data_IF_009396995845
#
_entry.id   IF_009396995845
#
_cell.length_a   1.000
_cell.length_b   1.000
_cell.length_c   1.000
_cell.angle_alpha   90.00
_cell.angle_beta   90.00
_cell.angle_gamma   90.00
#
_symmetry.space_group_name_H-M   'P 1'
#
loop_
_entity.id
_entity.type
_entity.pdbx_description
1 polymer ?
#
# COMPACT_ATOMS: atom_id res chain seq x y z
N UNK A 1 33.80 -11.19 5.00
CA UNK A 1 32.92 -12.47 4.52
C UNK A 1 32.91 -12.58 5.57
N UNK A 2 30.95 -13.17 6.20
CA UNK A 2 30.57 -13.48 7.23
C UNK A 2 31.06 -15.18 7.24
N UNK A 3 31.44 -15.26 8.75
CA UNK A 3 31.36 -17.03 8.54
C UNK A 3 30.46 -17.90 8.39
N UNK A 4 30.53 -18.76 7.17
CA UNK A 4 29.65 -19.74 6.39
C UNK A 4 29.40 -21.17 7.54
N UNK A 5 30.22 -21.78 8.06
CA UNK A 5 30.05 -22.81 9.27
C UNK A 5 30.59 -22.87 10.44
N UNK A 6 29.78 -23.31 11.30
CA UNK A 6 30.13 -23.54 12.34
C UNK A 6 31.26 -24.39 12.76
N UNK A 7 31.63 -23.97 13.84
CA UNK A 7 32.72 -25.29 14.57
C UNK A 7 32.23 -25.90 15.09
N UNK A 8 32.08 -27.66 14.36
CA UNK A 8 31.79 -28.42 14.47
C UNK A 8 31.65 -28.86 16.07
N UNK A 9 30.71 -29.64 17.06
CA UNK A 9 30.94 -30.48 17.41
C UNK A 9 32.03 -31.58 17.52
N UNK A 10 32.48 -32.31 18.01
CA UNK A 10 33.25 -33.67 17.50
C UNK A 10 33.12 -35.01 18.72
N UNK A 11 33.38 -35.95 18.12
CA UNK A 11 33.16 -36.92 19.10
C UNK A 11 34.27 -37.26 19.51
N UNK A 12 35.14 -37.54 20.30
CA UNK A 12 35.89 -38.83 21.27
C UNK A 12 36.61 -39.53 20.47
N UNK A 13 37.54 -40.14 19.91
CA UNK A 13 37.49 -41.21 19.06
C UNK A 13 37.29 -42.88 19.79
N UNK A 14 37.01 -42.48 21.49
CA UNK A 14 36.89 -44.03 22.10
C UNK A 14 35.21 -44.18 22.32
N UNK A 15 34.73 -42.96 21.01
CA UNK A 15 32.83 -43.34 21.15
C UNK A 15 32.15 -43.15 20.56
N UNK A 16 32.99 -43.03 18.80
CA UNK A 16 32.89 -42.88 17.39
C UNK A 16 31.76 -43.74 16.85
N UNK A 17 32.09 -44.98 17.63
CA UNK A 17 31.55 -46.20 17.26
C UNK A 17 29.83 -46.45 17.34
N UNK A 18 29.63 -45.41 18.64
CA UNK A 18 28.29 -45.43 18.94
C UNK A 18 27.46 -44.78 18.23
N UNK A 19 26.57 -44.80 17.67
CA UNK A 19 25.30 -44.60 16.59
C UNK A 19 24.81 -43.80 17.30
N UNK A 20 24.17 -43.93 18.93
CA UNK A 20 23.52 -42.71 19.48
C UNK A 20 24.02 -41.66 20.05
N UNK A 21 25.61 -41.71 20.15
CA UNK A 21 26.11 -40.73 20.35
C UNK A 21 26.66 -39.50 19.26
N UNK A 22 26.63 -39.96 18.22
CA UNK A 22 27.09 -39.91 16.61
C UNK A 22 25.84 -39.37 16.26
N UNK A 23 24.71 -39.50 16.61
CA UNK A 23 23.34 -38.80 15.70
C UNK A 23 23.49 -37.75 16.50
N UNK A 24 23.36 -37.82 18.22
CA UNK A 24 23.10 -36.48 18.89
C UNK A 24 23.98 -35.40 18.77
N UNK A 25 25.68 -35.66 18.35
CA UNK A 25 26.30 -34.63 17.75
C UNK A 25 25.90 -34.21 16.34
N UNK A 26 25.38 -34.85 15.60
CA UNK A 26 25.12 -34.38 14.29
C UNK A 26 23.89 -33.67 14.55
N UNK A 27 22.77 -33.77 14.89
CA UNK A 27 21.73 -33.22 15.06
C UNK A 27 22.24 -31.68 15.80
N UNK A 28 23.19 -31.82 16.99
CA UNK A 28 23.74 -30.70 17.27
C UNK A 28 24.49 -29.65 16.00
N UNK A 29 25.25 -30.26 15.91
CA UNK A 29 25.88 -29.43 14.47
C UNK A 29 24.94 -29.23 13.32
N UNK A 30 23.63 -29.71 12.91
CA UNK A 30 22.81 -29.41 12.02
C UNK A 30 22.66 -28.59 12.91
N UNK A 31 21.80 -28.38 14.05
CA UNK A 31 20.95 -27.04 15.26
C UNK A 31 21.64 -25.69 14.83
N UNK A 32 22.67 -25.84 15.25
CA UNK A 32 23.72 -25.20 15.52
C UNK A 32 24.25 -24.33 14.27
N UNK A 33 24.43 -24.95 13.13
CA UNK A 33 24.70 -24.11 11.37
C UNK A 33 23.52 -23.56 11.36
N UNK A 34 22.08 -24.37 11.57
CA UNK A 34 20.88 -23.80 11.08
C UNK A 34 20.85 -22.15 11.57
N UNK A 35 20.93 -21.87 13.22
CA UNK A 35 21.30 -21.06 13.79
C UNK A 35 22.28 -19.87 13.14
N UNK A 36 23.40 -20.28 12.64
CA UNK A 36 24.63 -19.02 11.83
C UNK A 36 23.30 -18.85 10.53
N UNK A 37 22.69 -20.05 9.70
CA UNK A 37 22.51 -19.89 8.64
C UNK A 37 20.78 -18.52 8.54
N UNK A 38 20.38 -18.80 9.76
CA UNK A 38 19.29 -17.54 10.60
C UNK A 38 19.83 -16.56 10.43
N UNK A 39 21.01 -16.09 11.39
CA UNK A 39 21.20 -14.89 11.64
C UNK A 39 22.25 -14.14 10.49
N UNK A 40 22.83 -14.85 9.62
CA UNK A 40 23.48 -14.35 8.36
C UNK A 40 22.20 -14.14 7.40
N UNK A 41 21.25 -14.86 7.63
CA UNK A 41 20.32 -14.19 6.30
C UNK A 41 18.95 -13.32 7.30
N UNK A 42 19.20 -12.59 8.18
CA UNK A 42 18.40 -12.00 9.05
C UNK A 42 18.89 -10.90 9.91
N UNK A 43 19.73 -10.09 8.98
CA UNK A 43 20.30 -8.98 9.06
C UNK A 43 19.73 -7.91 10.63
N UNK A 44 19.90 -7.77 11.61
CA UNK A 44 18.83 -7.09 12.44
C UNK A 44 18.82 -5.42 12.25
N UNK A 45 19.99 -5.01 12.06
CA UNK A 45 19.71 -3.59 11.27
C UNK A 45 18.74 -3.32 9.94
N UNK A 46 18.69 -4.36 9.06
CA UNK A 46 18.03 -4.26 8.18
C UNK A 46 16.40 -4.69 8.09
N UNK A 47 15.96 -3.90 8.64
CA UNK A 47 14.34 -4.03 9.37
C UNK A 47 13.71 -4.29 8.53
N UNK A 48 14.13 -4.18 7.61
CA UNK A 48 13.02 -3.57 5.69
C UNK A 48 12.54 -5.60 5.17
N UNK A 49 13.47 -6.25 5.58
CA UNK A 49 13.55 -7.85 5.56
C UNK A 49 12.28 -8.41 5.73
N UNK A 50 11.49 -8.89 4.57
CA UNK A 50 10.68 -10.13 5.00
C UNK A 50 10.76 -11.34 6.05
N UNK A 51 12.06 -11.12 6.83
CA UNK A 51 12.03 -12.52 7.64
C UNK A 51 12.03 -11.83 8.95
N UNK A 52 11.77 -10.28 9.19
CA UNK A 52 11.89 -9.76 10.39
C UNK A 52 10.59 -9.76 10.68
N UNK A 53 9.65 -9.95 11.62
CA UNK A 53 8.37 -9.71 11.67
C UNK A 53 7.40 -9.97 12.56
N UNK A 54 6.47 -9.44 13.06
CA UNK A 54 5.58 -9.94 14.65
C UNK A 54 6.82 -9.40 15.92
N UNK A 55 6.68 -9.96 16.85
CA UNK A 55 7.52 -9.76 18.04
C UNK A 55 9.41 -8.81 17.88
N UNK A 56 9.55 -9.85 16.97
CA UNK A 56 10.67 -10.25 16.61
C UNK A 56 11.18 -7.87 15.73
N UNK A 57 10.20 -7.89 15.12
CA UNK A 57 10.06 -6.44 14.63
C UNK A 57 9.97 -5.70 15.37
N UNK A 58 9.09 -5.46 16.55
CA UNK A 58 8.80 -5.26 17.79
C UNK A 58 9.51 -4.89 18.45
N UNK A 59 10.62 -5.70 18.91
CA UNK A 59 11.71 -5.66 20.12
C UNK A 59 13.05 -5.12 19.62
N UNK A 60 13.24 -5.03 17.93
CA UNK A 60 14.30 -4.33 17.02
C UNK A 60 13.53 -3.00 16.98
N UNK A 61 12.47 -2.38 16.45
CA UNK A 61 11.82 -1.39 16.48
C UNK A 61 11.57 0.08 17.95
N UNK A 62 11.24 -0.96 19.16
CA UNK A 62 10.95 -0.11 19.70
C UNK A 62 12.02 -0.39 20.98
N UNK A 63 13.07 -1.56 20.77
CA UNK A 63 13.98 -1.41 21.94
C UNK A 63 15.29 -0.93 21.05
N UNK A 64 15.90 -1.29 19.71
CA UNK A 64 17.09 -0.95 19.21
C UNK A 64 16.76 0.96 18.57
N UNK A 65 15.64 1.30 18.23
CA UNK A 65 15.25 2.48 17.46
C UNK A 65 14.49 3.32 17.97
N UNK A 66 13.52 3.23 19.44
CA UNK A 66 12.53 3.48 20.49
C UNK A 66 11.51 3.93 19.78
N UNK A 67 11.03 3.45 18.65
CA UNK A 67 9.66 3.71 17.83
C UNK A 67 9.02 3.01 17.84
N UNK A 68 7.48 3.15 18.93
CA UNK A 68 6.80 2.12 19.36
C UNK A 68 6.30 1.85 18.03
N UNK A 69 5.20 0.93 18.02
CA UNK A 69 3.60 0.33 16.86
C UNK A 69 2.77 1.17 16.67
N UNK A 70 2.96 2.13 15.69
CA UNK A 70 1.72 3.26 16.00
C UNK A 70 0.74 2.30 16.20
N UNK A 71 -0.51 3.13 16.12
CA UNK A 71 -2.66 2.60 16.34
C UNK A 71 -2.99 3.49 15.25
N UNK A 72 -3.04 2.91 14.14
CA UNK A 72 -3.87 3.50 13.45
C UNK A 72 -5.93 3.22 14.10
N UNK A 73 -6.21 4.55 13.99
CA UNK A 73 -7.52 4.99 14.43
C UNK A 73 -8.34 5.81 13.19
N UNK A 74 -9.61 5.98 13.06
CA UNK A 74 -10.08 6.39 12.72
C UNK A 74 -11.46 6.76 13.66
N UNK A 75 -11.70 7.87 13.65
CA UNK A 75 -13.20 8.47 14.16
C UNK A 75 -13.72 9.49 13.19
N UNK A 76 -14.71 8.74 13.03
CA UNK A 76 -15.57 9.81 12.18
C UNK A 76 -17.21 9.86 13.09
N UNK A 77 -17.20 11.22 13.68
CA UNK A 77 -18.80 11.51 14.24
C UNK A 77 -19.42 12.05 12.86
N UNK A 78 -20.48 11.92 12.79
CA UNK A 78 -21.55 12.20 12.37
C UNK A 78 -22.76 12.83 13.26
N UNK A 79 -22.84 14.48 12.94
CA UNK A 79 -24.16 15.07 13.35
C UNK A 79 -25.22 14.80 12.37
N UNK A 80 -26.59 14.13 12.63
CA UNK A 80 -27.89 14.31 11.52
C UNK A 80 -28.70 15.11 12.61
N UNK A 81 -29.61 16.25 11.97
CA UNK A 81 -29.95 17.07 12.40
C UNK A 81 -30.89 17.45 11.21
N UNK A 82 -32.62 17.69 11.21
CA UNK A 82 -32.98 18.36 10.43
C UNK A 82 -34.60 18.22 10.01
N UNK A 83 -35.25 18.30 9.43
CA UNK A 83 -36.30 17.83 8.53
C UNK A 83 -36.07 16.65 7.75
N UNK A 84 -37.00 15.53 7.56
CA UNK A 84 -36.58 14.52 6.43
C UNK A 84 -35.26 13.73 6.85
N UNK A 85 -34.75 13.90 8.35
CA UNK A 85 -33.47 12.83 8.82
C UNK A 85 -33.64 11.80 8.87
N UNK A 86 -34.83 11.79 9.79
CA UNK A 86 -35.56 10.45 10.13
C UNK A 86 -36.78 9.81 9.97
N UNK A 87 -37.53 8.80 9.87
CA UNK A 87 -38.34 8.49 9.89
C UNK A 87 -39.46 8.69 10.44
N UNK A 88 -41.03 9.41 10.86
CA UNK A 88 -42.07 9.66 11.66
C UNK A 88 -41.84 9.00 12.91
N UNK A 89 -42.09 8.72 13.94
CA UNK A 89 -41.87 8.23 15.52
C UNK A 89 -40.74 7.86 15.77
N UNK A 90 -39.70 7.94 15.35
CA UNK A 90 -38.30 7.11 15.70
C UNK A 90 -37.45 8.09 16.44
N UNK A 91 -37.58 9.04 16.36
CA UNK A 91 -37.21 9.91 17.45
C UNK A 91 -37.74 11.49 18.26
N UNK A 92 -37.50 11.59 19.53
CA UNK A 92 -38.35 12.63 20.34
C UNK A 92 -38.09 14.05 19.43
N UNK A 93 -39.26 14.51 19.24
CA UNK A 93 -38.96 16.68 18.75
C UNK A 93 -38.49 17.00 19.59
N UNK A 94 -37.48 17.79 18.63
CA UNK A 94 -36.07 18.66 19.24
C UNK A 94 -34.89 17.81 19.93
N UNK A 95 -34.82 16.18 19.45
CA UNK A 95 -33.64 14.94 19.81
C UNK A 95 -32.64 14.81 18.72
N UNK A 96 -31.26 15.06 19.22
CA UNK A 96 -30.37 15.07 18.29
C UNK A 96 -29.76 13.54 18.49
N UNK A 97 -29.22 13.07 17.14
CA UNK A 97 -28.23 11.59 17.40
C UNK A 97 -27.13 12.35 17.26
N UNK A 98 -25.91 12.21 17.80
CA UNK A 98 -24.57 11.63 17.22
C UNK A 98 -24.17 10.41 17.46
N UNK A 99 -23.87 9.69 16.15
CA UNK A 99 -22.97 8.94 16.11
C UNK A 99 -21.69 9.05 16.13
N UNK A 100 -20.96 8.46 16.99
CA UNK A 100 -19.46 8.52 16.78
C UNK A 100 -19.14 6.86 16.09
N UNK A 101 -18.34 6.72 15.07
CA UNK A 101 -18.10 5.49 15.29
C UNK A 101 -16.58 5.80 14.93
N UNK A 102 -15.51 5.12 15.42
CA UNK A 102 -14.15 4.26 15.39
C UNK A 102 -13.39 3.36 15.64
N UNK A 103 -12.68 2.57 14.93
CA UNK A 103 -11.95 1.56 14.52
C UNK A 103 -10.43 1.89 15.21
N UNK A 104 -9.65 1.28 15.81
CA UNK A 104 -8.74 1.34 16.65
C UNK A 104 -7.90 -0.21 16.45
N UNK A 105 -6.88 -0.12 15.73
CA UNK A 105 -5.80 -1.08 15.13
C UNK A 105 -4.21 -1.00 15.18
N UNK A 106 -4.01 -1.85 15.83
CA UNK A 106 -2.27 -1.91 15.43
C UNK A 106 -2.25 -1.98 13.98
N UNK A 107 -1.27 -1.16 13.66
CA UNK A 107 -0.56 -1.27 12.55
C UNK A 107 -0.06 -2.82 12.09
N UNK A 108 -0.03 -3.09 10.76
CA UNK A 108 0.16 -4.06 10.39
C UNK A 108 2.15 -4.09 10.56
N UNK A 109 2.82 -5.34 10.29
CA UNK A 109 4.46 -5.17 10.40
C UNK A 109 4.66 -4.45 8.60
N UNK A 110 3.97 -4.66 7.48
CA UNK A 110 4.07 -3.64 6.94
C UNK A 110 4.04 -2.23 6.87
N UNK A 111 2.97 -1.78 7.52
CA UNK A 111 2.84 -0.02 7.94
C UNK A 111 3.87 -0.10 8.65
N UNK A 112 3.87 -0.54 10.04
CA UNK A 112 5.16 -0.84 10.88
C UNK A 112 6.33 -0.37 10.32
N UNK A 113 6.90 -0.89 9.08
CA UNK A 113 8.17 -1.06 8.64
C UNK A 113 8.55 0.16 7.66
N UNK A 114 7.32 0.28 7.27
CA UNK A 114 6.84 1.86 6.22
C UNK A 114 7.01 3.63 7.68
N UNK A 115 6.45 3.31 8.63
CA UNK A 115 6.93 4.36 9.62
C UNK A 115 8.47 3.94 10.02
N UNK A 116 8.71 3.05 10.36
CA UNK A 116 10.06 3.24 10.81
C UNK A 116 11.23 3.58 9.89
N UNK A 117 10.63 3.49 8.27
CA UNK A 117 11.33 4.10 7.20
C UNK A 117 11.31 5.46 6.95
N UNK A 118 10.22 6.01 7.23
CA UNK A 118 10.01 7.26 7.06
C UNK A 118 10.75 8.12 8.03
N UNK A 119 10.87 7.67 9.38
CA UNK A 119 11.53 8.19 10.50
C UNK A 119 13.56 8.30 10.68
N UNK A 120 13.49 6.96 9.96
CA UNK A 120 14.86 6.91 9.85
C UNK A 120 15.73 6.71 8.63
N UNK A 121 15.34 7.10 7.45
CA UNK A 121 15.67 7.12 5.87
C UNK A 121 16.33 8.68 6.14
N UNK A 122 17.87 8.33 5.71
CA UNK A 122 18.61 9.38 5.46
C UNK A 122 18.78 9.70 4.07
N UNK A 123 18.43 8.82 3.03
CA UNK A 123 18.73 8.84 1.38
C UNK A 123 17.99 10.26 1.21
N UNK A 124 17.12 11.01 1.46
CA UNK A 124 16.10 12.20 1.32
C UNK A 124 17.47 13.86 1.37
N UNK A 125 17.75 13.47 2.62
CA UNK A 125 18.43 14.69 3.16
C UNK A 125 17.96 14.97 3.89
N UNK A 126 17.87 16.03 5.37
CA UNK A 126 17.82 16.85 6.48
C UNK A 126 16.80 18.03 6.13
N UNK A 127 16.56 18.39 5.46
CA UNK A 127 15.66 19.89 4.65
C UNK A 127 14.45 19.37 4.18
N UNK A 128 14.03 19.82 4.69
CA UNK A 128 12.17 19.92 4.15
C UNK A 128 11.80 20.53 2.80
N UNK A 129 11.50 19.89 1.74
CA UNK A 129 11.65 20.26 0.55
C UNK A 129 10.05 19.70 -0.02
N UNK A 130 9.83 20.24 -1.25
CA UNK A 130 8.42 19.27 -2.03
C UNK A 130 8.97 18.18 -2.31
N UNK A 131 10.22 17.86 -2.53
CA UNK A 131 10.86 16.71 -3.34
C UNK A 131 11.05 16.00 -2.23
N UNK A 132 11.66 16.21 -0.94
CA UNK A 132 11.47 15.28 -0.12
C UNK A 132 10.26 14.67 0.76
N UNK A 133 9.33 15.89 0.30
CA UNK A 133 8.06 14.78 0.93
C UNK A 133 7.27 14.16 0.12
N UNK A 134 7.55 14.48 -1.28
CA UNK A 134 7.17 13.36 -2.51
C UNK A 134 8.35 12.27 -2.52
N UNK A 135 9.51 12.09 -2.36
CA UNK A 135 9.99 11.12 -2.60
C UNK A 135 9.45 9.84 -0.84
N UNK A 136 9.12 10.34 0.09
CA UNK A 136 8.86 9.88 1.13
C UNK A 136 7.70 9.60 1.34
N UNK A 137 6.50 10.02 1.02
CA UNK A 137 4.91 9.67 0.72
C UNK A 137 5.81 8.77 -0.65
N UNK A 138 5.79 8.80 -1.82
CA UNK A 138 5.72 7.91 -2.74
C UNK A 138 6.57 6.19 -2.35
N UNK A 139 7.72 6.38 -1.73
CA UNK A 139 8.01 4.99 -0.72
C UNK A 139 7.14 4.94 -0.19
N UNK A 140 6.82 5.42 0.46
CA UNK A 140 5.40 4.92 1.34
C UNK A 140 4.53 4.26 1.26
N UNK A 141 4.19 4.66 -0.09
CA UNK A 141 2.63 3.90 -0.85
C UNK A 141 3.11 2.52 -1.01
N UNK A 142 4.65 2.71 -2.40
CA UNK A 142 5.09 2.10 -3.08
C UNK A 142 5.98 1.19 -3.35
N UNK A 143 6.39 1.40 -1.70
CA UNK A 143 7.68 0.68 -1.14
C UNK A 143 7.69 -0.44 -0.24
N UNK A 144 7.29 -1.58 -0.68
CA UNK A 144 7.32 -2.98 0.27
C UNK A 144 7.55 -3.04 1.37
N UNK A 145 7.39 -2.79 2.48
CA UNK A 145 8.15 -3.42 3.75
C UNK A 145 8.86 -2.02 4.49
N UNK A 146 8.62 -1.03 3.34
CA UNK A 146 9.67 0.33 3.85
C UNK A 146 10.64 0.07 2.69
N UNK A 147 10.95 -0.72 2.25
CA UNK A 147 11.89 -0.27 1.02
C UNK A 147 12.06 0.89 0.20
N UNK A 148 13.32 0.79 -0.24
CA UNK A 148 12.99 2.20 -1.39
C UNK A 148 12.83 2.08 -2.67
N UNK A 149 12.17 3.11 -3.02
CA UNK A 149 11.47 3.35 -4.36
C UNK A 149 11.21 4.47 -4.89
N UNK A 150 11.98 4.04 -6.56
CA UNK A 150 12.01 5.48 -6.97
C UNK A 150 10.51 6.26 -6.95
N UNK A 151 10.91 7.86 -7.23
CA UNK A 151 9.78 8.60 -7.45
C UNK A 151 9.07 8.25 -8.95
N UNK A 152 10.24 8.29 -9.67
CA UNK A 152 10.00 8.03 -11.31
C UNK A 152 9.26 6.91 -11.21
N UNK A 153 8.45 6.37 -10.78
CA UNK A 153 7.32 4.82 -10.49
C UNK A 153 6.71 5.73 -9.91
N UNK A 154 5.11 5.86 -10.48
CA UNK A 154 4.07 6.10 -9.66
C UNK A 154 4.11 7.44 -9.07
N UNK A 155 4.60 8.63 -9.32
CA UNK A 155 4.60 9.75 -8.27
C UNK A 155 3.37 10.37 -7.54
N UNK A 156 3.32 10.79 -6.49
CA UNK A 156 2.01 11.35 -5.82
C UNK A 156 2.09 12.90 -6.74
N UNK A 157 0.94 13.59 -6.41
CA UNK A 157 0.71 14.66 -6.60
C UNK A 157 0.70 16.00 -5.78
N UNK A 158 1.50 16.69 -5.47
CA UNK A 158 1.50 17.43 -4.54
C UNK A 158 1.55 19.20 -4.95
N UNK A 159 0.24 19.61 -4.11
CA UNK A 159 0.44 21.29 -4.75
C UNK A 159 0.04 21.89 -2.98
N UNK A 160 0.76 23.30 -3.12
CA UNK A 160 0.58 23.78 -2.34
C UNK A 160 -0.20 25.33 -2.07
N UNK A 161 -1.07 25.56 -1.34
CA UNK A 161 -1.51 26.92 -1.20
C UNK A 161 -1.82 27.22 0.45
N UNK A 162 -0.75 28.44 1.03
CA UNK A 162 -0.49 28.74 2.02
C UNK A 162 0.08 27.73 2.39
N UNK A 163 -0.52 27.20 3.82
CA UNK A 163 0.49 26.11 4.82
C UNK A 163 -0.46 24.86 4.62
N UNK A 164 -1.49 24.87 3.54
CA UNK A 164 -1.72 23.97 3.19
C UNK A 164 -0.99 22.83 1.96
N UNK A 165 -0.67 21.53 2.17
CA UNK A 165 0.15 20.58 1.24
C UNK A 165 -1.31 19.78 0.86
N UNK A 166 -1.67 19.99 -0.47
CA UNK A 166 -2.74 18.84 -1.15
C UNK A 166 -1.63 17.90 -1.81
N UNK A 167 -2.08 16.49 -1.19
CA UNK A 167 -1.28 15.31 -1.31
C UNK A 167 -2.48 14.38 -2.33
N UNK A 168 -2.19 14.55 -3.70
CA UNK A 168 -3.06 13.51 -4.29
C UNK A 168 -2.41 12.74 -4.65
N UNK A 169 -3.47 10.74 -3.93
CA UNK A 169 -2.64 9.72 -4.45
C UNK A 169 -3.84 8.97 -4.86
N UNK A 170 -3.29 7.49 -5.23
CA UNK A 170 -4.31 6.97 -5.64
C UNK A 170 -4.85 6.26 -4.39
N UNK A 171 -6.22 5.94 -4.06
CA UNK A 171 -6.60 4.89 -2.74
C UNK A 171 -6.40 3.48 -2.38
N UNK A 172 -5.22 3.32 -2.17
CA UNK A 172 -4.60 2.37 -1.86
C UNK A 172 -4.90 1.79 -0.23
N UNK A 173 -4.83 0.55 0.50
CA UNK A 173 -4.73 0.63 2.02
C UNK A 173 -3.75 1.19 2.70
N UNK A 174 -2.66 1.48 2.09
CA UNK A 174 -0.81 2.11 2.33
C UNK A 174 -1.64 3.77 2.16
N UNK A 175 -1.96 4.13 1.31
CA UNK A 175 -2.66 5.55 1.50
C UNK A 175 -3.47 5.91 2.50
N UNK A 176 -4.57 5.13 2.59
CA UNK A 176 -5.37 5.13 3.87
C UNK A 176 -5.04 5.18 5.44
N UNK A 177 -3.79 4.19 5.66
CA UNK A 177 -2.99 3.98 6.32
C UNK A 177 -1.95 5.46 7.04
N UNK A 178 -1.25 5.62 5.81
CA UNK A 178 -0.67 7.03 5.86
C UNK A 178 -1.41 8.29 6.25
N UNK A 179 -2.41 8.20 5.61
CA UNK A 179 -3.72 9.34 5.88
C UNK A 179 -3.60 9.26 7.78
N UNK A 180 -4.38 8.34 8.60
CA UNK A 180 -4.75 8.41 9.72
C UNK A 180 -3.72 8.36 10.46
N UNK A 181 -2.02 7.94 9.83
CA UNK A 181 -1.11 8.36 10.57
C UNK A 181 -0.60 9.90 10.26
N UNK A 182 -0.76 10.49 10.00
CA UNK A 182 -0.93 11.87 9.69
C UNK A 182 -1.89 12.78 10.62
N UNK A 183 -3.10 12.20 10.65
CA UNK A 183 -4.29 12.71 12.08
C UNK A 183 -3.50 12.54 13.11
N UNK A 184 -2.96 11.35 13.44
CA UNK A 184 -2.45 10.76 14.94
C UNK A 184 -1.66 11.31 14.99
N UNK A 185 -0.30 12.32 14.37
CA UNK A 185 0.73 12.86 14.45
C UNK A 185 2.27 11.78 14.94
N UNK A 186 1.84 10.38 14.06
CA UNK A 186 2.76 9.58 14.31
C UNK A 186 3.99 9.82 13.42
N UNK A 187 3.88 10.59 12.53
CA UNK A 187 4.79 10.75 11.45
C UNK A 187 5.98 11.65 11.76
N UNK A 188 7.06 12.36 11.68
CA UNK A 188 7.77 13.43 11.73
C UNK A 188 7.75 13.80 10.62
N UNK A 189 7.06 15.26 11.08
CA UNK A 189 7.06 15.90 9.83
C UNK A 189 6.65 17.79 10.59
N UNK A 190 7.22 18.32 9.52
CA UNK A 190 6.57 19.86 10.36
C UNK A 190 5.34 20.23 10.72
N UNK A 191 5.42 20.53 12.37
CA UNK A 191 4.04 20.55 12.61
C UNK A 191 3.40 22.11 12.20
N UNK A 192 4.02 23.55 11.31
CA UNK A 192 3.12 24.17 11.01
C UNK A 192 2.55 24.19 9.38
N UNK A 193 2.71 23.18 8.96
CA UNK A 193 1.99 23.12 7.55
C UNK A 193 0.84 21.85 7.50
N UNK A 194 -0.41 22.00 7.11
CA UNK A 194 -1.70 20.92 7.17
C UNK A 194 -1.04 20.28 5.94
N UNK A 195 -1.55 19.09 6.19
CA UNK A 195 -1.36 17.96 5.44
C UNK A 195 -2.96 17.28 4.95
N UNK A 196 -3.40 17.45 3.89
CA UNK A 196 -4.58 17.30 3.00
C UNK A 196 -4.36 16.41 1.89
N UNK A 197 -5.16 15.18 2.05
CA UNK A 197 -4.84 13.91 1.42
C UNK A 197 -6.59 14.27 0.26
N UNK A 198 -6.08 13.73 -1.38
CA UNK A 198 -7.09 13.31 -1.90
C UNK A 198 -7.10 12.31 -2.83
N UNK A 199 -7.35 11.25 -2.34
CA UNK A 199 -7.97 10.29 -2.82
C UNK A 199 -8.07 9.76 -4.41
N UNK A 200 -8.03 9.52 -5.24
CA UNK A 200 -8.37 8.83 -6.63
C UNK A 200 -8.40 7.51 -6.43
N UNK A 201 -9.70 7.26 -7.32
CA UNK A 201 -10.39 6.08 -7.25
C UNK A 201 -11.26 5.85 -8.58
N UNK A 202 -10.91 4.94 -8.90
CA UNK A 202 -12.00 4.44 -9.80
C UNK A 202 -13.93 4.26 -9.22
N UNK A 203 -14.39 4.95 -10.18
CA UNK A 203 -15.93 4.68 -9.63
C UNK A 203 -16.65 4.38 -10.95
N UNK A 204 -17.42 3.37 -10.83
CA UNK A 204 -19.30 3.12 -11.55
C UNK A 204 -20.07 3.89 -11.66
N UNK A 205 -20.07 5.09 -12.73
CA UNK A 205 -20.72 5.50 -12.90
C UNK A 205 -21.75 5.68 -14.19
N UNK A 206 -22.92 4.50 -13.46
CA UNK A 206 -24.22 4.27 -14.64
C UNK A 206 -23.54 3.22 -15.80
N UNK A 207 -22.44 2.52 -14.98
CA UNK A 207 -22.21 1.78 -15.98
C UNK A 207 -20.78 1.75 -17.39
N UNK A 208 -20.63 3.54 -17.03
CA UNK A 208 -19.29 3.98 -17.21
C UNK A 208 -18.29 3.68 -16.30
N UNK A 209 -16.81 3.30 -16.53
CA UNK A 209 -15.64 3.57 -15.83
C UNK A 209 -15.27 5.01 -15.46
N UNK A 210 -15.30 5.80 -14.70
CA UNK A 210 -14.89 6.81 -14.62
C UNK A 210 -13.69 7.13 -13.12
N UNK A 211 -12.97 8.23 -13.46
CA UNK A 211 -12.10 8.69 -12.36
C UNK A 211 -12.15 10.12 -12.01
N UNK A 212 -11.70 10.33 -10.92
CA UNK A 212 -12.08 11.87 -10.32
C UNK A 212 -10.95 12.65 -10.68
N UNK A 213 -9.95 12.41 -10.86
CA UNK A 213 -8.43 13.42 -11.13
C UNK A 213 -8.03 12.55 -12.25
N UNK A 214 -7.01 13.10 -13.48
CA UNK A 214 -6.06 12.06 -14.34
C UNK A 214 -4.42 12.34 -13.33
N UNK A 215 -4.69 11.24 -12.29
CA UNK A 215 -3.27 11.39 -11.44
C UNK A 215 -2.18 10.24 -12.34
N UNK A 216 -1.31 10.45 -12.92
CA UNK A 216 -0.65 9.82 -13.74
C UNK A 216 -0.89 9.34 -15.24
N UNK A 217 -2.20 9.45 -15.56
CA UNK A 217 -2.78 9.22 -16.65
C UNK A 217 -2.73 10.26 -17.73
N UNK A 218 -2.13 9.50 -19.12
CA UNK A 218 -2.69 10.78 -20.16
C UNK A 218 -3.72 11.44 -20.22
N UNK A 219 -3.93 12.51 -20.43
CA UNK A 219 -5.32 13.64 -20.91
C UNK A 219 -5.20 14.11 -22.20
N UNK A 220 -4.57 13.74 -23.09
CA UNK A 220 -4.79 13.27 -24.33
C UNK A 220 -4.28 11.93 -25.27
N UNK A 221 -5.19 11.66 -25.91
CA UNK A 221 -5.43 10.42 -27.01
C UNK A 221 -4.03 10.03 -27.92
N UNK A 222 -3.15 11.55 -28.28
CA UNK A 222 -1.97 11.55 -29.24
C UNK A 222 -0.90 11.33 -29.01
N UNK A 223 -0.36 10.73 -29.50
CA UNK A 223 1.11 9.86 -29.48
C UNK A 223 0.67 8.55 -28.21
N UNK A 224 -0.57 7.90 -28.45
CA UNK A 224 -0.67 7.05 -27.66
C UNK A 224 -0.81 5.52 -28.20
N UNK A 225 -0.38 4.46 -28.17
CA UNK A 225 -0.27 3.58 -28.91
C UNK A 225 -1.77 2.44 -28.90
N UNK A 226 -2.41 1.97 -29.55
CA UNK A 226 -3.32 1.14 -29.92
C UNK A 226 -3.79 0.35 -28.51
N UNK A 227 -4.99 -0.29 -27.48
CA UNK A 227 -4.63 -0.56 -26.20
C UNK A 227 -4.16 0.07 -25.55
N UNK A 228 -4.00 1.49 -25.21
CA UNK A 228 -3.35 2.15 -24.23
C UNK A 228 -4.47 3.30 -23.39
N UNK A 229 -4.51 3.26 -22.41
CA UNK A 229 -5.39 3.81 -21.47
C UNK A 229 -5.60 5.60 -21.53
N UNK A 230 -6.60 6.48 -21.69
CA UNK A 230 -5.91 7.56 -21.56
C UNK A 230 -7.68 8.57 -20.58
N UNK A 231 -7.25 9.34 -19.96
CA UNK A 231 -8.35 10.18 -19.41
C UNK A 231 -8.72 11.56 -20.18
N UNK A 232 -10.05 11.19 -20.24
CA UNK A 232 -11.27 11.73 -21.02
C UNK A 232 -12.06 12.83 -20.42
N UNK A 233 -11.39 13.84 -19.64
CA UNK A 233 -12.50 14.73 -18.89
C UNK A 233 -13.60 13.69 -17.46
N UNK A 234 -13.25 12.49 -17.21
CA UNK A 234 -13.57 11.91 -16.37
C UNK A 234 -13.71 10.68 -16.70
N UNK A 235 -14.08 9.94 -17.81
CA UNK A 235 -14.38 8.95 -17.99
C UNK A 235 -12.62 8.27 -18.46
N UNK A 236 -12.79 7.37 -18.43
CA UNK A 236 -11.53 6.22 -18.98
C UNK A 236 -11.49 5.75 -20.08
N UNK A 237 -10.98 5.84 -21.03
CA UNK A 237 -11.14 6.09 -22.43
C UNK A 237 -9.64 4.68 -22.67
N UNK A 238 -10.21 4.35 -24.39
CA UNK A 238 -8.92 3.37 -24.84
C UNK A 238 -8.85 3.73 -26.07
N UNK A 239 -7.36 3.32 -26.97
CA UNK A 239 -7.43 3.71 -27.92
C UNK A 239 -7.73 2.82 -28.98
N UNK A 240 -8.45 2.56 -29.82
CA UNK A 240 -8.67 1.41 -30.95
C UNK A 240 -8.00 0.75 -31.53
N UNK A 241 -7.84 -0.17 -32.30
CA UNK A 241 -6.68 -0.86 -32.61
C UNK A 241 -5.91 -2.27 -32.72
N UNK A 242 -6.55 -2.63 -31.05
CA UNK A 242 -5.99 -4.10 -30.82
C UNK A 242 -7.47 -4.73 -31.00
N UNK A 243 -7.12 -6.29 -31.37
CA UNK A 243 -7.83 -7.37 -31.46
C UNK A 243 -7.73 -7.74 -29.76
N UNK A 244 -8.79 -8.52 -29.00
CA UNK A 244 -8.74 -8.68 -28.07
C UNK A 244 -7.99 -10.20 -27.86
N UNK A 245 -7.15 -10.77 -26.74
CA UNK A 245 -7.02 -12.14 -26.98
C UNK A 245 -7.78 -12.53 -26.01
N UNK A 246 -8.76 -13.65 -26.79
CA UNK A 246 -10.11 -14.55 -25.63
C UNK A 246 -9.30 -15.13 -24.74
N UNK A 247 -7.82 -15.56 -24.81
CA UNK A 247 -7.71 -16.53 -23.79
C UNK A 247 -6.87 -15.51 -22.82
N UNK A 248 -6.68 -13.76 -22.57
CA UNK A 248 -6.54 -13.20 -21.51
C UNK A 248 -7.66 -13.32 -20.22
N UNK A 249 -6.58 -12.80 -19.12
CA UNK A 249 -7.84 -13.13 -17.56
C UNK A 249 -9.15 -11.93 -17.91
N UNK A 250 -10.46 -12.12 -17.52
CA UNK A 250 -11.12 -11.51 -17.47
C UNK A 250 -10.55 -9.51 -16.42
N UNK A 251 -10.84 -9.01 -16.67
CA UNK A 251 -10.92 -7.60 -15.48
C UNK A 251 -11.73 -7.72 -14.77
N UNK A 252 -12.37 -7.08 -13.73
CA UNK A 252 -13.40 -6.77 -12.85
C UNK A 252 -13.51 -6.14 -12.14
N UNK A 253 -14.41 -4.81 -12.28
CA UNK A 253 -14.53 -3.85 -11.44
C UNK A 253 -14.43 -4.18 -10.01
N UNK A 254 -13.69 -4.05 -9.10
CA UNK A 254 -13.88 -3.95 -7.81
C UNK A 254 -13.25 -2.80 -6.37
N UNK A 255 -13.42 -2.75 -5.86
CA UNK A 255 -13.16 -1.82 -4.62
C UNK A 255 -11.07 -1.76 -4.68
N UNK A 256 -11.18 -3.23 -4.82
CA UNK A 256 -9.44 -3.32 -4.69
C UNK A 256 -8.71 -3.37 -6.16
N UNK A 257 -9.30 -2.56 -7.00
CA UNK A 257 -8.88 -2.23 -8.87
C UNK A 257 -8.21 -1.04 -8.81
N UNK A 258 -6.87 -0.47 -8.53
CA UNK A 258 -6.51 0.57 -8.34
C UNK A 258 -6.49 1.39 -10.07
N UNK A 259 -6.34 2.50 -9.83
CA UNK A 259 -6.35 3.14 -11.44
C UNK A 259 -4.95 2.70 -12.22
N UNK A 260 -3.97 1.97 -11.28
CA UNK A 260 -2.48 2.31 -11.88
C UNK A 260 -2.30 1.10 -12.70
N UNK A 261 -3.03 -0.45 -11.41
CA UNK A 261 -3.14 -1.81 -12.17
C UNK A 261 -3.66 -1.47 -13.37
N UNK A 262 -5.02 -0.95 -13.51
CA UNK A 262 -5.57 -0.48 -14.73
C UNK A 262 -4.65 0.06 -16.17
N UNK A 263 -3.80 0.89 -15.88
CA UNK A 263 -2.86 1.90 -16.47
C UNK A 263 -1.70 0.34 -16.60
N UNK A 264 -0.98 -0.28 -15.94
CA UNK A 264 -0.09 -1.57 -16.37
C UNK A 264 -1.07 -2.52 -17.31
N UNK A 265 -2.27 -3.11 -16.93
CA UNK A 265 -3.37 -4.46 -17.52
C UNK A 265 -3.53 -3.49 -18.87
N UNK A 266 -3.42 -2.41 -18.95
CA UNK A 266 -4.02 -1.49 -20.39
C UNK A 266 -5.50 -2.12 -21.15
N UNK A 267 -5.94 -1.46 -21.89
CA UNK A 267 -7.50 -1.79 -22.25
C UNK A 267 -7.01 -2.47 -23.67
N UNK A 268 -6.16 -3.33 -24.29
CA UNK A 268 -6.36 -3.47 -25.18
C UNK A 268 -6.56 -5.03 -25.53
N UNK A 269 -7.13 -5.68 -24.36
CA UNK A 269 -7.62 -6.81 -24.03
C UNK A 269 -8.92 -7.32 -23.62
N UNK A 270 -9.63 -5.88 -23.26
CA UNK A 270 -11.16 -6.13 -23.00
C UNK A 270 -11.70 -6.41 -24.00
N UNK A 271 -12.71 -6.99 -23.50
CA UNK A 271 -13.82 -7.49 -24.77
C UNK A 271 -14.58 -6.06 -25.81
N UNK A 272 -14.75 -6.51 -27.01
CA UNK A 272 -15.03 -5.56 -27.60
C UNK A 272 -17.15 -5.30 -27.57
N UNK A 273 -17.44 -6.60 -26.95
CA UNK A 273 -19.18 -6.83 -26.82
C UNK A 273 -19.08 -6.87 -24.93
N UNK A 274 -20.26 -6.48 -24.63
CA UNK A 274 -20.63 -6.50 -23.20
C UNK A 274 -20.92 -8.13 -22.80
N UNK A 275 -20.37 -8.65 -21.89
CA UNK A 275 -19.96 -9.60 -21.06
C UNK A 275 -21.13 -10.33 -20.53
N UNK A 276 -21.97 -9.47 -20.43
CA UNK A 276 -23.22 -10.11 -19.55
C UNK A 276 -23.33 -8.65 -18.39
N UNK A 277 -24.42 -8.10 -18.55
CA UNK A 277 -24.99 -7.36 -17.21
C UNK A 277 -25.10 -7.97 -15.92
N UNK A 278 -24.51 -7.26 -14.87
CA UNK A 278 -24.09 -7.29 -13.11
C UNK A 278 -22.95 -8.51 -13.62
N UNK A 279 -22.07 -8.47 -14.49
CA UNK A 279 -20.80 -9.18 -14.28
C UNK A 279 -19.58 -8.40 -13.87
N UNK A 280 -19.72 -7.44 -13.03
CA UNK A 280 -18.83 -6.47 -13.02
C UNK A 280 -17.55 -6.17 -14.17
N UNK A 281 -17.45 -6.85 -15.34
CA UNK A 281 -16.43 -7.40 -16.01
C UNK A 281 -16.19 -5.90 -16.57
N UNK A 282 -14.77 -5.54 -16.73
CA UNK A 282 -14.40 -4.36 -17.71
C UNK A 282 -14.35 -5.05 -19.19
N UNK A 283 -15.27 -4.29 -20.38
CA UNK A 283 -14.93 -3.96 -21.60
C UNK A 283 -14.87 -2.86 -22.35
N UNK A 284 -14.82 -2.70 -23.59
CA UNK A 284 -14.01 -1.53 -23.93
C UNK A 284 -15.62 -1.92 -25.24
N UNK A 285 -16.46 -0.41 -24.69
CA UNK A 285 -17.59 -0.10 -25.48
C UNK A 285 -16.87 0.93 -26.51
N UNK A 286 -16.52 0.62 -27.80
CA UNK A 286 -15.96 1.83 -29.07
C UNK A 286 -15.38 2.97 -28.33
N UNK A 287 -14.36 2.49 -27.78
CA UNK A 287 -13.52 3.42 -27.00
C UNK A 287 -13.98 3.71 -25.42
N UNK A 288 -14.76 3.99 -24.96
CA UNK A 288 -14.88 3.85 -23.87
C UNK A 288 -14.95 2.75 -22.74
N UNK A 289 -14.34 2.54 -21.22
CA UNK A 289 -14.19 1.58 -20.64
C UNK A 289 -15.83 1.24 -20.14
N UNK A 290 -16.50 0.41 -19.91
CA UNK A 290 -17.58 0.21 -19.36
C UNK A 290 -17.59 -1.40 -18.46
N UNK A 291 -18.37 -0.95 -17.55
CA UNK A 291 -19.09 -2.11 -16.81
C UNK A 291 -19.64 -2.71 -17.00
N UNK A 292 -20.16 -3.95 -17.22
CA UNK A 292 -21.45 -4.99 -17.33
C UNK A 292 -21.93 -5.09 -16.27
#
# INVERSE_FOLDING_TARGET
MPMQQIIPSYLYRQYSDDVNLRAFVDAYNSLSQGYLSWFTSTPLALYTSPNITGPLLDWIARGIYGIPRPVLSSSTTSRVAGYDAYAYNTMPYNGQKISSSGSAALASDDIYKRVMTWNLYRGDGKVFTIGWLKNRINRFLNGVNGTDWPVQNNPPSITVSGNIFSITVFSTPEAQALQQLFANNELAVPFQYVYQFVNVNLINNGGILQMTLPLNFPTSPDGLVPGALWYNGGVISVIPGVTPNPSAPPVFFSQTLTPQELLTLGGGNLPLTNPGDGTLQLWNDAGVISIA
#
